data_IF_676862222409
#
_entry.id   IF_676862222409
#
_cell.length_a   1.000
_cell.length_b   1.000
_cell.length_c   1.000
_cell.angle_alpha   90.00
_cell.angle_beta   90.00
_cell.angle_gamma   90.00
#
_symmetry.space_group_name_H-M   'P 1'
#
loop_
_entity.id
_entity.type
_entity.pdbx_description
1 polymer ?
#
# COMPACT_ATOMS: atom_id res chain seq x y z
N UNK A 1 -11.59 -11.78 -13.49
CA UNK A 1 -11.19 -13.28 -12.54
C UNK A 1 -12.24 -12.81 -11.61
N UNK A 2 -12.75 -14.50 -10.98
CA UNK A 2 -14.28 -14.32 -10.60
C UNK A 2 -13.93 -13.77 -9.51
N UNK A 3 -15.52 -13.73 -8.42
CA UNK A 3 -16.15 -13.07 -6.83
C UNK A 3 -16.72 -14.42 -6.69
N UNK A 4 -16.58 -14.11 -5.30
CA UNK A 4 -17.42 -15.00 -4.43
C UNK A 4 -18.70 -14.44 -4.35
N UNK A 5 -18.42 -13.22 -3.90
CA UNK A 5 -19.72 -12.24 -3.60
C UNK A 5 -19.56 -10.85 -4.42
N UNK A 6 -20.05 -10.06 -5.41
CA UNK A 6 -20.33 -9.32 -5.33
C UNK A 6 -21.71 -8.39 -5.26
N UNK A 7 -21.64 -6.81 -5.14
CA UNK A 7 -22.52 -5.97 -5.27
C UNK A 7 -22.31 -5.08 -6.34
N UNK A 8 -23.17 -4.95 -7.33
CA UNK A 8 -22.81 -3.90 -8.80
C UNK A 8 -23.88 -3.03 -9.04
N UNK A 9 -23.46 -1.91 -8.65
CA UNK A 9 -24.41 -0.62 -9.21
C UNK A 9 -25.37 -0.65 -7.87
N UNK A 10 -24.97 -0.83 -6.64
CA UNK A 10 -26.35 -0.30 -5.64
C UNK A 10 -25.49 0.85 -4.95
N UNK A 11 -26.62 2.04 -4.95
CA UNK A 11 -25.91 3.14 -4.55
C UNK A 11 -26.64 3.20 -2.88
N UNK A 12 -25.83 3.97 -1.80
CA UNK A 12 -26.32 3.83 -0.43
C UNK A 12 -26.34 2.32 0.48
N UNK A 13 -25.75 1.36 -0.48
CA UNK A 13 -25.53 0.26 0.21
C UNK A 13 -25.02 0.44 1.58
N UNK A 14 -25.72 -0.26 2.65
CA UNK A 14 -25.23 -0.47 4.09
C UNK A 14 -25.17 -1.81 4.44
N UNK A 15 -24.07 -2.47 5.14
CA UNK A 15 -23.65 -3.68 5.27
C UNK A 15 -23.57 -3.37 6.81
N UNK A 16 -23.84 -3.84 7.74
CA UNK A 16 -23.70 -3.91 9.12
C UNK A 16 -23.58 -5.12 10.23
N UNK A 17 -22.36 -4.77 10.81
CA UNK A 17 -22.94 -5.98 12.41
C UNK A 17 -21.24 -6.79 12.21
N UNK A 18 -21.21 -7.58 13.50
CA UNK A 18 -19.84 -8.77 13.65
C UNK A 18 -19.64 -9.86 13.31
N UNK A 19 -20.89 -9.68 11.99
CA UNK A 19 -20.62 -11.42 11.21
C UNK A 19 -19.56 -11.35 10.16
N UNK A 20 -19.72 -12.76 9.98
CA UNK A 20 -17.95 -13.55 9.24
C UNK A 20 -18.24 -13.66 7.97
N UNK A 21 -17.85 -13.96 7.40
CA UNK A 21 -17.29 -14.09 5.79
C UNK A 21 -16.03 -15.07 5.96
N UNK A 22 -16.32 -16.10 6.04
CA UNK A 22 -15.42 -17.12 6.24
C UNK A 22 -15.31 -17.57 4.20
N UNK A 23 -13.88 -17.61 3.60
CA UNK A 23 -13.22 -17.55 2.42
C UNK A 23 -13.03 -19.33 2.30
N UNK A 24 -13.07 -19.61 3.01
CA UNK A 24 -11.77 -21.09 3.01
C UNK A 24 -11.16 -21.65 2.62
N UNK A 25 -10.12 -20.14 2.26
CA UNK A 25 -9.25 -20.14 1.38
C UNK A 25 -8.07 -21.45 1.59
N UNK A 26 -7.69 -22.10 2.41
CA UNK A 26 -7.06 -23.34 2.74
C UNK A 26 -6.33 -23.74 1.33
N UNK A 27 -7.58 -24.62 0.69
CA UNK A 27 -7.96 -25.51 0.03
C UNK A 27 -7.55 -24.51 -1.68
N UNK A 28 -7.27 -23.45 -1.58
CA UNK A 28 -6.78 -22.95 -2.91
C UNK A 28 -5.17 -22.57 -2.64
N UNK A 29 -4.92 -22.31 -1.76
CA UNK A 29 -3.19 -21.43 -1.67
C UNK A 29 -2.38 -22.74 -1.92
N UNK A 30 -2.87 -24.35 -1.92
CA UNK A 30 -2.12 -25.37 -2.11
C UNK A 30 -1.96 -25.50 -3.48
N UNK A 31 -2.63 -24.89 -4.62
CA UNK A 31 -2.28 -25.57 -6.17
C UNK A 31 -2.18 -23.94 -6.58
N UNK A 32 -1.68 -24.17 -8.04
CA UNK A 32 -1.69 -22.75 -8.90
C UNK A 32 -2.83 -22.98 -9.25
N UNK A 33 -3.52 -21.96 -8.89
CA UNK A 33 -5.13 -21.84 -9.48
C UNK A 33 -5.88 -20.59 -9.86
N UNK A 34 -6.50 -20.04 -10.57
CA UNK A 34 -7.08 -18.82 -10.40
C UNK A 34 -8.71 -18.66 -9.03
N UNK A 35 -7.84 -17.78 -8.11
CA UNK A 35 -8.59 -18.19 -6.89
C UNK A 35 -9.57 -16.80 -6.79
N UNK A 36 -10.86 -16.64 -6.47
CA UNK A 36 -11.72 -15.61 -6.61
C UNK A 36 -11.45 -14.70 -5.57
N UNK A 37 -11.91 -13.17 -5.90
CA UNK A 37 -11.74 -12.80 -4.68
C UNK A 37 -13.33 -12.95 -3.66
N UNK A 38 -12.66 -12.72 -2.60
CA UNK A 38 -14.25 -13.01 -1.44
C UNK A 38 -15.44 -12.01 -1.32
N UNK A 39 -15.55 -10.64 -1.31
CA UNK A 39 -16.00 -9.95 -1.50
C UNK A 39 -15.78 -8.26 -2.58
N UNK A 40 -16.53 -8.40 -3.40
CA UNK A 40 -16.23 -7.09 -4.42
C UNK A 40 -17.43 -6.15 -4.50
N UNK A 41 -17.73 -4.87 -4.22
CA UNK A 41 -17.98 -3.41 -4.48
C UNK A 41 -17.88 -3.03 -5.98
N UNK A 42 -18.62 -2.96 -6.94
CA UNK A 42 -18.51 -2.29 -8.32
C UNK A 42 -19.87 -1.17 -8.52
N UNK A 43 -19.11 -0.02 -8.64
CA UNK A 43 -19.89 1.03 -8.58
C UNK A 43 -21.58 0.79 -7.49
N UNK A 44 -20.96 1.07 -6.31
CA UNK A 44 -21.29 1.09 -5.55
C UNK A 44 -21.40 2.26 -4.85
N UNK A 45 -22.06 3.61 -5.21
CA UNK A 45 -21.67 5.05 -4.94
C UNK A 45 -22.54 5.04 -3.10
N UNK A 46 -22.11 5.35 -2.45
CA UNK A 46 -22.24 5.99 -0.79
C UNK A 46 -22.01 4.69 -0.04
N UNK A 47 -21.33 3.40 -0.24
CA UNK A 47 -21.03 2.27 0.39
C UNK A 47 -21.01 2.30 1.90
N UNK A 48 -21.66 2.12 3.09
CA UNK A 48 -20.67 1.70 4.33
C UNK A 48 -20.95 0.03 4.53
N UNK A 49 -19.33 0.13 5.26
CA UNK A 49 -19.52 -1.52 5.92
C UNK A 49 -18.45 -1.66 7.13
N UNK A 50 -19.44 -2.09 7.75
CA UNK A 50 -19.32 -1.45 9.14
C UNK A 50 -19.20 -3.15 10.25
N UNK A 51 -18.30 -3.49 10.55
CA UNK A 51 -18.40 -4.04 11.64
C UNK A 51 -18.18 -5.14 10.73
N UNK A 52 -17.40 -5.86 9.98
CA UNK A 52 -17.81 -7.09 9.78
C UNK A 52 -16.07 -7.68 9.68
N UNK A 53 -16.28 -9.25 9.67
CA UNK A 53 -15.07 -9.88 10.61
C UNK A 53 -14.86 -10.75 8.59
N UNK A 54 -13.94 -10.85 8.27
CA UNK A 54 -13.32 -11.38 6.62
C UNK A 54 -12.28 -12.69 7.67
N UNK A 55 -12.36 -13.90 7.04
CA UNK A 55 -11.26 -14.54 7.22
C UNK A 55 -11.08 -15.45 6.04
N UNK A 56 -9.88 -16.05 6.17
CA UNK A 56 -9.33 -17.19 4.80
C UNK A 56 -9.77 -16.95 3.57
N UNK A 57 -9.98 -15.60 2.70
CA UNK A 57 -10.12 -15.66 1.70
C UNK A 57 -8.73 -16.21 0.60
N UNK A 58 -9.59 -16.72 -0.72
CA UNK A 58 -8.86 -17.74 -1.32
C UNK A 58 -7.96 -16.45 -2.17
N UNK A 59 -7.87 -15.47 -2.57
CA UNK A 59 -7.71 -13.79 -2.47
C UNK A 59 -7.36 -12.85 -2.26
N UNK A 60 -7.54 -11.78 -2.39
CA UNK A 60 -7.92 -10.68 -1.68
C UNK A 60 -9.63 -11.00 -0.83
N UNK A 61 -9.37 -10.24 -0.12
CA UNK A 61 -10.58 -10.04 0.61
C UNK A 61 -11.94 -9.48 0.61
N UNK A 62 -11.57 -8.06 -0.07
CA UNK A 62 -12.30 -6.90 -0.30
C UNK A 62 -11.42 -6.20 -1.34
N UNK A 63 -12.29 -5.99 -2.36
CA UNK A 63 -12.41 -5.10 -3.90
C UNK A 63 -13.14 -3.91 -3.61
N UNK A 64 -12.84 -2.79 -4.09
CA UNK A 64 -13.92 -1.84 -3.86
C UNK A 64 -13.25 -1.00 -5.43
N UNK A 65 -14.50 -1.02 -6.24
CA UNK A 65 -13.64 -0.80 -7.98
C UNK A 65 -15.10 -0.06 -7.80
N UNK A 66 -14.22 1.09 -8.99
CA UNK A 66 -15.39 2.31 -9.44
C UNK A 66 -16.48 2.93 -8.54
N UNK A 67 -16.10 2.78 -7.10
CA UNK A 67 -16.93 3.47 -5.72
C UNK A 67 -16.63 4.88 -5.50
N UNK A 68 -17.59 5.86 -4.90
CA UNK A 68 -17.32 6.94 -4.96
C UNK A 68 -17.60 7.39 -3.53
N UNK A 69 -17.43 8.15 -2.35
CA UNK A 69 -17.82 8.23 -1.44
C UNK A 69 -17.90 6.38 -0.58
N UNK A 70 -17.36 6.00 -0.17
CA UNK A 70 -17.09 4.36 0.19
C UNK A 70 -16.78 4.42 1.92
N UNK A 71 -17.22 4.02 2.51
CA UNK A 71 -17.23 3.90 4.16
C UNK A 71 -16.45 2.56 4.53
N UNK A 72 -15.52 2.40 4.74
CA UNK A 72 -15.53 0.95 5.62
C UNK A 72 -14.42 1.05 7.20
N UNK A 73 -15.11 0.82 7.63
CA UNK A 73 -14.91 1.13 9.34
C UNK A 73 -15.33 -0.40 10.31
N UNK A 74 -14.17 -0.43 11.28
CA UNK A 74 -14.17 -1.23 11.98
C UNK A 74 -14.08 -2.86 11.04
N UNK A 75 -13.20 -2.96 10.71
CA UNK A 75 -13.11 -4.16 9.83
C UNK A 75 -12.17 -5.17 10.85
N UNK A 76 -12.50 -6.55 10.54
CA UNK A 76 -11.20 -7.40 11.45
C UNK A 76 -10.82 -8.33 10.14
N UNK A 77 -10.15 -8.19 9.30
CA UNK A 77 -9.47 -8.78 8.03
C UNK A 77 -8.21 -9.93 8.81
N UNK A 78 -8.41 -10.73 8.60
CA UNK A 78 -7.34 -12.14 9.05
C UNK A 78 -7.43 -13.38 8.10
N UNK A 79 -5.78 -13.32 7.24
CA UNK A 79 -5.84 -14.59 6.85
C UNK A 79 -4.26 -15.18 7.33
N UNK A 80 -3.50 -16.28 7.26
CA UNK A 80 -2.23 -16.71 7.60
C UNK A 80 -1.10 -16.22 6.87
N UNK A 81 0.21 -15.54 7.40
CA UNK A 81 1.06 -14.96 7.02
C UNK A 81 1.49 -15.44 5.67
N UNK A 82 1.10 -16.56 5.47
CA UNK A 82 1.73 -17.67 4.32
C UNK A 82 0.80 -17.80 3.38
N UNK A 83 -0.34 -16.85 3.40
CA UNK A 83 -1.47 -17.42 2.22
C UNK A 83 -1.39 -16.15 1.19
N UNK A 84 -1.01 -16.70 0.16
CA UNK A 84 -0.32 -15.67 -1.12
C UNK A 84 -1.58 -15.13 -1.49
N UNK A 85 -1.01 -13.65 -2.01
CA UNK A 85 -2.25 -12.80 -2.62
C UNK A 85 -3.74 -12.90 -1.79
N UNK A 86 -3.19 -12.98 -0.36
CA UNK A 86 -4.66 -12.27 0.21
C UNK A 86 -4.80 -11.27 1.24
N UNK A 87 -4.86 -10.09 0.08
CA UNK A 87 -4.90 -8.69 0.37
C UNK A 87 -6.28 -8.51 0.91
N UNK A 88 -6.04 -7.58 2.22
CA UNK A 88 -7.00 -7.03 2.59
C UNK A 88 -8.38 -6.26 1.84
N UNK A 89 -7.38 -5.25 1.19
CA UNK A 89 -8.48 -4.20 0.67
C UNK A 89 -8.11 -3.44 -0.77
N UNK A 90 -8.00 -4.11 -1.57
CA UNK A 90 -7.87 -3.67 -3.06
C UNK A 90 -8.87 -2.07 -3.23
N UNK A 91 -8.20 -1.33 -3.83
CA UNK A 91 -9.00 -0.51 -4.34
C UNK A 91 -8.93 0.37 -5.20
N UNK A 92 -9.64 0.49 -6.83
CA UNK A 92 -9.02 0.79 -7.92
C UNK A 92 -10.06 1.53 -8.78
N UNK A 93 -9.96 2.48 -9.12
CA UNK A 93 -11.29 3.56 -9.97
C UNK A 93 -11.59 4.42 -9.34
N UNK A 94 -11.48 4.36 -7.70
CA UNK A 94 -12.33 4.97 -6.75
C UNK A 94 -12.47 6.12 -6.05
N UNK A 95 -12.93 7.63 -5.39
CA UNK A 95 -12.91 8.59 -5.17
C UNK A 95 -12.91 8.09 -3.84
N UNK A 96 -12.64 9.23 -2.93
CA UNK A 96 -13.77 9.38 -1.63
C UNK A 96 -13.75 8.52 -0.71
N UNK A 97 -12.86 7.24 -0.67
CA UNK A 97 -13.16 6.18 0.05
C UNK A 97 -11.93 6.30 1.61
N UNK A 98 -13.15 5.85 2.35
CA UNK A 98 -12.29 6.16 3.74
C UNK A 98 -12.68 4.78 3.97
N UNK A 99 -11.15 4.49 4.73
CA UNK A 99 -11.02 3.02 5.40
C UNK A 99 -10.34 3.52 6.91
N UNK A 100 -11.09 3.15 8.23
CA UNK A 100 -11.13 3.81 9.08
C UNK A 100 -11.00 2.77 10.86
N UNK A 101 -10.58 2.43 11.34
CA UNK A 101 -10.72 1.73 12.72
C UNK A 101 -10.33 0.20 12.47
N UNK A 102 -9.70 -0.10 11.00
CA UNK A 102 -9.59 -1.37 10.93
C UNK A 102 -8.38 -2.06 11.65
N UNK A 103 -8.53 -3.48 12.25
CA UNK A 103 -7.04 -4.09 12.08
C UNK A 103 -7.33 -5.58 10.74
N UNK A 104 -6.53 -5.41 10.04
CA UNK A 104 -6.32 -6.40 9.05
C UNK A 104 -4.62 -7.07 8.54
N UNK A 105 -4.69 -8.43 9.03
CA UNK A 105 -3.80 -9.47 9.40
C UNK A 105 -3.39 -10.24 8.04
N UNK A 106 -2.33 -10.50 6.74
CA UNK A 106 -3.21 -11.24 5.29
C UNK A 106 -1.39 -11.74 5.58
N UNK A 107 -1.59 -12.55 4.20
CA UNK A 107 -0.16 -12.88 3.23
C UNK A 107 0.19 -11.83 2.24
N UNK A 108 -0.12 -10.86 2.29
CA UNK A 108 -0.28 -9.89 1.39
C UNK A 108 -0.40 -8.41 1.36
N UNK A 109 -0.44 -7.44 0.41
CA UNK A 109 -0.89 -6.05 1.19
C UNK A 109 -2.24 -5.98 2.00
N UNK A 110 -1.94 -4.73 2.95
CA UNK A 110 -2.88 -4.53 4.05
C UNK A 110 -3.92 -3.91 3.31
N UNK A 111 -3.73 -3.01 2.97
CA UNK A 111 -4.39 -2.26 1.77
C UNK A 111 -3.55 -2.19 0.44
N UNK A 112 -4.35 -2.12 -0.72
CA UNK A 112 -3.78 -1.78 -2.20
C UNK A 112 -4.24 -0.36 -2.87
N UNK A 113 -3.85 0.42 -2.94
CA UNK A 113 -4.81 1.34 -3.93
C UNK A 113 -3.88 1.34 -5.72
N UNK A 114 -4.88 0.99 -6.42
CA UNK A 114 -4.59 0.98 -7.60
C UNK A 114 -4.84 1.82 -8.79
N UNK A 115 -4.61 2.10 -9.72
CA UNK A 115 -4.84 2.86 -10.82
C UNK A 115 -6.37 3.57 -10.93
N UNK A 116 -6.49 4.86 -11.56
CA UNK A 116 -7.96 5.33 -10.88
C UNK A 116 -8.11 5.82 -10.16
N UNK A 117 -7.07 6.01 -8.74
CA UNK A 117 -8.09 6.67 -7.60
C UNK A 117 -7.37 7.91 -6.81
N UNK A 118 -8.66 8.27 -6.06
CA UNK A 118 -8.25 9.57 -5.60
C UNK A 118 -9.08 9.85 -4.02
N UNK A 119 -8.36 11.04 -3.49
CA UNK A 119 -9.05 11.28 -2.27
C UNK A 119 -9.38 9.98 -1.47
N UNK A 120 -8.11 9.16 -1.00
CA UNK A 120 -8.40 7.96 -0.16
C UNK A 120 -7.86 8.41 0.83
N UNK A 121 -8.34 8.14 2.27
CA UNK A 121 -8.31 8.37 3.57
C UNK A 121 -8.03 6.90 4.02
N UNK A 122 -7.02 6.37 4.48
CA UNK A 122 -6.98 5.35 5.50
C UNK A 122 -6.30 6.04 7.08
N UNK A 123 -7.69 5.67 8.26
CA UNK A 123 -6.85 6.19 9.53
C UNK A 123 -6.97 4.89 10.24
N UNK A 124 -6.17 4.94 11.43
CA UNK A 124 -6.26 4.03 12.66
C UNK A 124 -6.25 2.98 12.38
N UNK A 125 -5.56 2.04 11.14
CA UNK A 125 -5.42 1.14 10.75
C UNK A 125 -4.69 -0.02 11.54
N UNK A 126 -4.67 -0.94 11.44
CA UNK A 126 -3.18 -1.92 12.30
C UNK A 126 -3.68 -2.96 11.23
N UNK A 127 -2.27 -2.91 10.61
CA UNK A 127 -2.27 -3.76 9.68
C UNK A 127 -0.45 -4.83 9.73
N UNK A 128 -0.82 -5.84 10.06
CA UNK A 128 0.18 -6.82 9.93
C UNK A 128 -0.07 -8.19 10.74
N UNK A 129 0.57 -9.51 10.06
CA UNK A 129 1.49 -9.46 9.37
C UNK A 129 0.88 -9.03 7.86
N UNK A 130 1.96 -8.92 6.85
CA UNK A 130 1.47 -9.13 5.15
C UNK A 130 2.58 -8.49 4.69
N UNK A 131 2.03 -6.91 3.79
CA UNK A 131 3.19 -6.27 2.82
C UNK A 131 2.96 -4.82 3.12
N UNK A 132 1.98 -4.32 3.94
CA UNK A 132 1.88 -3.29 4.61
C UNK A 132 0.54 -2.34 3.60
N UNK A 133 0.60 -0.99 4.03
CA UNK A 133 -0.24 -0.16 2.62
C UNK A 133 0.83 0.37 2.14
N UNK A 134 0.10 -0.09 0.58
CA UNK A 134 0.96 -0.08 -0.87
C UNK A 134 -0.56 0.38 -1.75
N UNK A 135 0.52 2.19 -2.32
CA UNK A 135 -0.08 2.38 -3.53
C UNK A 135 0.27 1.72 -4.79
N UNK A 136 -0.32 1.49 -5.46
CA UNK A 136 0.20 0.33 -6.93
C UNK A 136 -0.17 -1.26 -6.32
N UNK A 137 0.35 -2.21 -7.31
CA UNK A 137 1.16 -1.61 -8.45
C UNK A 137 0.75 -0.94 -9.47
N UNK A 138 1.48 -0.08 -10.36
CA UNK A 138 0.89 1.02 -11.31
C UNK A 138 1.28 1.41 -12.44
N UNK A 139 1.10 0.85 -13.43
CA UNK A 139 1.48 1.13 -14.81
C UNK A 139 2.10 -0.19 -15.36
N UNK A 140 1.11 -1.03 -14.62
CA UNK A 140 1.50 -2.69 -15.52
C UNK A 140 1.43 -2.80 -17.35
N UNK A 141 2.35 -3.35 -17.87
CA UNK A 141 2.53 -3.94 -19.40
C UNK A 141 2.80 -2.16 -19.95
N UNK A 142 3.36 -1.32 -19.08
CA UNK A 142 3.32 0.52 -19.92
C UNK A 142 2.03 1.24 -19.94
N UNK A 143 1.32 0.71 -18.86
CA UNK A 143 -0.25 1.03 -18.92
C UNK A 143 0.02 2.72 -18.24
N UNK A 144 -0.99 3.48 -19.03
CA UNK A 144 -1.01 4.91 -18.06
C UNK A 144 -1.89 5.03 -16.75
N UNK A 145 -0.96 5.20 -15.67
CA UNK A 145 -1.51 4.86 -13.96
C UNK A 145 -2.11 6.46 -13.43
N UNK A 146 -2.79 6.21 -12.70
CA UNK A 146 -2.80 7.75 -11.81
C UNK A 146 -3.58 7.43 -10.88
N UNK A 147 -3.02 7.77 -9.47
CA UNK A 147 -3.04 7.90 -7.94
C UNK A 147 -3.15 9.78 -7.28
N UNK A 148 -3.93 9.98 -6.67
CA UNK A 148 -3.65 11.30 -6.48
C UNK A 148 -4.78 11.36 -5.28
N UNK A 149 -4.04 12.36 -4.24
CA UNK A 149 -4.75 12.94 -2.16
C UNK A 149 -5.16 11.35 -1.34
N UNK A 150 -3.74 10.78 -1.67
CA UNK A 150 -3.79 9.86 -0.81
C UNK A 150 -2.98 10.30 0.77
N UNK A 151 -4.46 9.85 1.78
CA UNK A 151 -3.62 10.18 3.37
C UNK A 151 -3.76 8.57 4.10
N UNK A 152 -2.38 8.72 4.58
CA UNK A 152 -2.43 7.23 5.06
C UNK A 152 -2.07 7.72 6.89
N UNK A 153 -2.46 8.15 7.92
CA UNK A 153 -2.57 8.59 9.27
C UNK A 153 -2.90 7.59 10.65
N UNK A 154 -1.90 7.39 11.58
CA UNK A 154 -2.21 6.64 12.58
C UNK A 154 -2.60 5.48 12.41
N UNK A 155 -1.21 4.89 11.53
CA UNK A 155 -1.44 3.54 11.47
C UNK A 155 -0.37 2.75 11.65
N UNK A 156 0.00 1.49 12.65
CA UNK A 156 0.13 0.73 12.87
C UNK A 156 0.98 -0.43 11.87
N UNK A 157 1.86 -0.89 11.89
CA UNK A 157 2.49 -2.36 10.96
C UNK A 157 3.32 -3.26 11.72
N UNK A 158 2.87 -3.92 12.35
CA UNK A 158 3.50 -5.39 13.03
C UNK A 158 3.97 -6.62 12.06
N UNK A 159 5.24 -6.97 11.96
CA UNK A 159 6.02 -7.91 11.79
C UNK A 159 5.41 -7.74 10.07
N UNK A 160 5.24 -6.89 9.10
CA UNK A 160 4.78 -6.59 7.78
C UNK A 160 6.15 -6.63 6.91
N UNK A 161 6.41 -7.01 5.57
CA UNK A 161 7.78 -6.98 4.61
C UNK A 161 7.58 -5.61 4.60
N UNK A 162 6.71 -5.06 4.31
CA UNK A 162 6.69 -2.91 3.98
C UNK A 162 5.78 -2.20 4.92
N UNK A 163 5.40 -1.05 5.21
CA UNK A 163 5.43 -0.28 5.85
C UNK A 163 4.35 0.33 4.78
N UNK A 164 5.12 2.08 4.78
CA UNK A 164 4.53 2.44 3.78
C UNK A 164 5.21 2.55 2.42
N UNK A 165 4.24 2.13 1.11
CA UNK A 165 4.69 1.56 0.26
C UNK A 165 4.29 2.30 -0.94
N UNK A 166 4.95 2.49 -2.07
CA UNK A 166 4.61 3.04 -3.29
C UNK A 166 5.31 2.26 -4.40
N UNK A 167 4.58 1.13 -5.51
CA UNK A 167 5.49 0.26 -6.35
C UNK A 167 4.70 0.67 -8.08
N UNK A 168 5.58 0.88 -9.01
CA UNK A 168 5.07 1.26 -10.18
C UNK A 168 5.61 0.54 -10.90
N UNK A 169 5.30 -0.09 -12.14
CA UNK A 169 5.86 -0.73 -12.84
C UNK A 169 6.87 -0.30 -13.95
N UNK A 170 8.04 -0.85 -13.97
CA UNK A 170 9.26 -0.43 -15.16
C UNK A 170 8.32 -0.27 -16.46
N UNK A 171 8.64 0.75 -16.94
CA UNK A 171 7.81 0.57 -18.47
C UNK A 171 6.48 2.21 -18.21
N UNK A 172 5.84 2.26 -16.82
CA UNK A 172 4.73 2.87 -16.80
C UNK A 172 4.35 4.02 -16.78
N UNK A 173 3.75 4.90 -17.46
CA UNK A 173 3.36 5.93 -17.55
C UNK A 173 2.08 6.83 -16.65
N UNK A 174 1.88 7.88 -16.64
CA UNK A 174 1.13 9.09 -15.67
C UNK A 174 1.68 8.97 -14.53
N UNK A 175 0.84 8.88 -13.14
CA UNK A 175 1.40 9.79 -12.37
C UNK A 175 0.77 8.90 -11.12
N UNK A 176 1.48 9.82 -9.13
CA UNK A 176 1.47 9.25 -8.33
C UNK A 176 1.97 10.46 -7.46
N UNK A 177 0.81 11.05 -7.15
CA UNK A 177 1.13 12.18 -6.49
C UNK A 177 0.68 13.00 -5.49
N UNK A 178 0.86 13.73 -4.31
CA UNK A 178 -0.13 14.45 -3.19
C UNK A 178 -0.25 13.43 -2.57
N UNK A 179 0.23 12.23 -1.68
CA UNK A 179 0.49 11.44 -0.71
C UNK A 179 1.40 11.54 0.19
N UNK A 180 0.30 11.25 1.41
CA UNK A 180 1.19 11.68 2.87
C UNK A 180 0.69 10.61 3.58
N UNK A 181 2.18 10.12 4.60
CA UNK A 181 2.08 9.30 5.47
C UNK A 181 2.35 9.95 6.70
N UNK A 182 1.30 9.99 7.67
CA UNK A 182 1.40 10.75 8.76
C UNK A 182 1.51 10.01 10.21
N UNK A 183 1.92 10.31 11.05
CA UNK A 183 1.79 8.97 12.46
C UNK A 183 2.24 7.94 12.14
N UNK A 184 3.18 7.35 11.90
CA UNK A 184 3.14 5.86 11.63
C UNK A 184 3.88 5.33 12.42
N UNK A 185 3.45 4.48 12.89
CA UNK A 185 4.74 3.63 14.04
C UNK A 185 4.84 1.90 13.42
N UNK A 186 6.09 1.52 13.24
CA UNK A 186 6.66 0.20 12.19
C UNK A 186 6.89 -0.38 13.73
N UNK A 187 6.72 -1.93 13.87
CA UNK A 187 7.14 -2.85 14.76
C UNK A 187 7.47 -3.93 13.86
N UNK A 188 9.21 -4.10 13.79
CA UNK A 188 9.73 -5.48 13.04
C UNK A 188 9.20 -5.51 11.93
N UNK A 189 8.95 -4.20 11.25
CA UNK A 189 8.69 -4.24 9.67
C UNK A 189 10.12 -4.10 9.17
N UNK A 190 9.75 -5.43 8.01
CA UNK A 190 11.24 -5.39 6.99
C UNK A 190 12.15 -4.53 6.39
N UNK A 191 10.57 -3.56 5.39
CA UNK A 191 11.01 -2.48 5.26
C UNK A 191 10.26 -1.29 5.30
N UNK A 192 10.43 -0.57 6.37
CA UNK A 192 9.05 0.27 6.85
C UNK A 192 9.05 1.14 5.64
N UNK A 193 9.59 2.26 4.70
CA UNK A 193 9.41 3.19 3.79
C UNK A 193 10.12 2.60 2.52
N UNK A 194 9.14 2.22 1.47
CA UNK A 194 9.75 2.11 0.23
C UNK A 194 8.70 2.82 -0.82
N UNK A 195 9.72 3.19 -2.28
CA UNK A 195 9.09 3.46 -3.27
C UNK A 195 10.24 2.91 -4.47
N UNK A 196 9.47 2.02 -5.05
CA UNK A 196 10.12 1.37 -5.70
C UNK A 196 9.46 1.02 -7.59
N UNK A 197 10.34 2.05 -8.49
CA UNK A 197 9.51 2.24 -9.84
C UNK A 197 10.27 0.95 -10.84
N UNK A 198 11.16 -0.31 -10.25
CA UNK A 198 11.26 -0.59 -10.94
C UNK A 198 10.65 -2.43 -10.72
N UNK A 199 9.34 -1.49 -10.16
CA UNK A 199 8.60 -3.51 -9.63
C UNK A 199 8.56 -4.50 -10.56
N UNK A 200 8.69 -5.55 -10.41
CA UNK A 200 8.74 -6.61 -11.08
C UNK A 200 8.55 -7.93 -10.71
N UNK A 201 7.55 -8.30 -9.75
CA UNK A 201 6.94 -9.25 -9.12
C UNK A 201 8.10 -11.01 -9.83
N UNK A 202 7.68 -11.12 -11.17
CA UNK A 202 7.86 -12.27 -12.06
C UNK A 202 9.70 -12.38 -12.15
N UNK A 203 10.08 -11.18 -12.24
CA UNK A 203 11.70 -10.98 -12.54
C UNK A 203 12.19 -11.07 -14.05
N UNK A 204 11.05 -11.54 -14.62
CA UNK A 204 11.50 -11.70 -16.01
C UNK A 204 10.78 -10.45 -16.86
N UNK A 205 10.94 -9.51 -16.10
CA UNK A 205 10.48 -8.07 -16.64
C UNK A 205 11.44 -7.65 -17.96
N UNK A 206 11.50 -6.78 -19.25
CA UNK A 206 12.43 -5.77 -19.74
C UNK A 206 13.36 -5.29 -19.01
N UNK A 207 14.78 -4.94 -18.46
CA UNK A 207 14.87 -3.68 -18.24
C UNK A 207 14.53 -2.45 -19.14
N UNK A 208 13.51 -1.72 -18.45
CA UNK A 208 13.10 -0.42 -18.76
C UNK A 208 13.32 0.59 -17.65
N UNK A 209 13.46 2.10 -18.05
CA UNK A 209 13.98 2.87 -17.36
C UNK A 209 13.08 4.05 -17.19
N UNK A 210 11.81 3.89 -17.68
CA UNK A 210 10.70 4.48 -17.64
C UNK A 210 10.05 4.43 -16.61
N UNK A 211 9.00 5.07 -15.80
CA UNK A 211 7.77 4.32 -14.71
C UNK A 211 7.11 5.56 -14.47
N UNK A 212 5.74 5.28 -14.28
CA UNK A 212 4.78 6.28 -13.38
C UNK A 212 5.60 7.47 -12.79
N UNK A 213 5.41 8.30 -12.94
CA UNK A 213 5.82 9.99 -12.35
C UNK A 213 5.42 9.77 -10.71
N UNK A 214 6.26 9.98 -10.03
CA UNK A 214 5.73 9.84 -8.47
C UNK A 214 6.67 11.44 -7.88
N UNK A 215 5.65 11.99 -7.49
CA UNK A 215 5.44 13.43 -6.78
C UNK A 215 5.02 13.95 -5.63
N UNK A 216 5.73 14.91 -5.15
CA UNK A 216 4.57 15.47 -3.74
C UNK A 216 4.36 14.27 -2.78
N UNK A 217 5.13 13.30 -2.24
CA UNK A 217 5.43 12.45 -1.16
C UNK A 217 5.68 13.00 -0.06
N UNK A 218 5.14 13.37 1.20
CA UNK A 218 5.42 13.58 2.56
C UNK A 218 4.96 12.03 3.22
N UNK A 219 6.35 11.73 3.99
CA UNK A 219 6.68 11.10 5.05
C UNK A 219 7.05 12.01 6.76
N UNK A 220 5.69 12.02 7.27
CA UNK A 220 6.12 13.21 8.85
C UNK A 220 5.46 11.96 10.00
N UNK A 221 6.48 11.92 10.79
CA UNK A 221 6.37 11.20 12.12
C UNK A 221 6.34 9.64 11.50
N UNK A 222 6.85 9.08 11.50
CA UNK A 222 7.53 7.43 11.23
C UNK A 222 8.38 7.30 12.08
N UNK A 223 7.75 5.96 13.13
CA UNK A 223 9.17 5.96 14.00
C UNK A 223 8.67 4.70 14.13
N UNK A 224 10.14 3.82 14.57
CA UNK A 224 10.10 2.42 15.60
C UNK A 224 11.00 1.42 14.86
N UNK A 225 10.91 0.40 14.69
CA UNK A 225 11.95 -0.96 14.38
C UNK A 225 11.98 -1.52 13.18
N UNK A 226 12.53 -1.66 12.82
CA UNK A 226 12.50 -2.43 11.54
C UNK A 226 13.46 -4.18 11.71
N UNK A 227 13.17 -5.29 10.99
CA UNK A 227 14.45 -6.67 10.94
C UNK A 227 15.43 -6.49 10.07
N UNK A 228 15.53 -5.44 9.27
CA UNK A 228 16.09 -5.34 8.11
C UNK A 228 17.45 -3.82 8.63
N UNK A 229 18.76 -4.12 8.09
CA UNK A 229 19.53 -2.94 7.66
C UNK A 229 18.44 -1.64 6.76
N UNK A 230 18.12 -2.36 5.90
CA UNK A 230 17.87 -0.76 4.84
C UNK A 230 16.05 -0.77 5.24
N UNK A 231 16.42 0.74 6.08
CA UNK A 231 14.86 0.82 6.38
C UNK A 231 14.25 1.56 5.90
N UNK A 232 15.20 2.31 4.86
CA UNK A 232 14.12 3.11 4.02
C UNK A 232 14.91 3.07 2.71
N UNK A 233 14.11 3.04 1.73
CA UNK A 233 14.16 2.46 0.35
C UNK A 233 13.83 3.35 -0.97
N UNK A 234 14.46 4.19 -1.57
CA UNK A 234 14.07 5.50 -2.78
C UNK A 234 14.05 4.80 -4.05
N UNK A 235 13.93 3.48 -4.64
CA UNK A 235 14.38 3.57 -5.85
C UNK A 235 13.86 3.69 -7.20
N UNK A 236 13.90 4.84 -7.78
CA UNK A 236 13.81 5.76 -8.59
C UNK A 236 14.20 5.61 -9.86
N UNK A 237 13.45 5.31 -11.02
CA UNK A 237 13.60 5.42 -12.30
C UNK A 237 14.72 6.32 -12.96
N UNK A 238 15.27 6.00 -13.29
CA UNK A 238 16.97 6.57 -14.09
C UNK A 238 16.01 7.79 -15.01
N UNK A 239 15.58 7.77 -15.53
CA UNK A 239 14.70 9.15 -16.55
C UNK A 239 13.37 9.74 -16.27
N UNK A 240 12.80 8.68 -14.87
CA UNK A 240 11.37 9.41 -14.70
C UNK A 240 11.90 9.83 -12.94
N UNK A 241 12.96 10.73 -12.56
CA UNK A 241 13.10 10.72 -11.06
C UNK A 241 11.87 11.31 -10.17
N UNK A 242 11.85 10.72 -9.15
CA UNK A 242 10.88 10.77 -7.60
C UNK A 242 11.32 12.22 -7.59
N UNK A 243 9.90 13.14 -7.27
CA UNK A 243 10.15 14.65 -7.12
C UNK A 243 9.45 15.18 -5.70
N UNK A 244 9.87 15.93 -5.08
CA UNK A 244 9.38 16.95 -3.70
C UNK A 244 8.89 15.82 -2.58
N UNK A 245 10.05 14.75 -2.65
CA UNK A 245 10.07 13.80 -1.47
C UNK A 245 10.37 14.84 -0.15
N UNK A 246 9.39 14.46 0.73
CA UNK A 246 9.57 15.19 2.09
C UNK A 246 9.62 14.55 3.29
N UNK A 247 10.61 14.16 4.04
CA UNK A 247 10.98 13.38 5.13
C UNK A 247 11.03 14.26 6.41
N UNK A 248 10.00 14.31 7.16
CA UNK A 248 10.26 14.74 8.26
C UNK A 248 9.97 13.80 9.67
N UNK A 249 10.83 14.16 10.67
CA UNK A 249 10.62 13.29 12.28
C UNK A 249 10.59 11.81 11.89
N UNK A 250 11.10 10.98 11.12
CA UNK A 250 11.28 10.00 10.58
C UNK A 250 12.54 9.44 11.53
N UNK A 251 12.13 8.22 12.28
CA UNK A 251 12.76 7.90 13.35
C UNK A 251 13.02 5.79 13.04
N UNK A 252 13.64 5.64 12.70
CA UNK A 252 13.52 3.88 12.41
C UNK A 252 15.04 3.41 13.04
N UNK A 253 15.01 2.18 13.37
CA UNK A 253 15.97 1.81 13.66
C UNK A 253 16.24 0.39 13.09
N UNK A 254 17.08 -0.60 13.53
CA UNK A 254 17.19 -1.82 12.63
C UNK A 254 17.58 -2.98 13.98
N UNK A 255 16.78 -3.73 14.32
CA UNK A 255 17.03 -4.42 15.05
C UNK A 255 18.21 -5.80 14.69
N UNK A 256 18.37 -6.12 13.29
CA UNK A 256 19.02 -6.66 13.09
C UNK A 256 20.52 -6.78 13.64
N UNK A 257 20.95 -8.04 14.19
CA UNK A 257 22.19 -8.09 15.40
C UNK A 257 23.67 -7.12 14.40
N UNK A 258 23.86 -6.21 15.10
CA UNK A 258 25.50 -5.25 14.89
C UNK A 258 24.97 -4.71 13.56
N UNK A 259 24.25 -4.44 12.96
CA UNK A 259 23.37 -3.66 12.09
C UNK A 259 22.76 -2.41 12.46
N UNK A 260 23.34 -1.15 11.96
CA UNK A 260 22.94 -0.03 11.71
C UNK A 260 21.68 0.46 10.98
N UNK A 261 20.68 1.32 11.30
CA UNK A 261 19.42 1.64 10.21
C UNK A 261 20.12 2.20 8.71
N UNK A 262 19.99 2.20 7.43
CA UNK A 262 20.22 2.98 6.40
C UNK A 262 19.39 3.11 5.75
N UNK A 263 19.75 3.90 5.07
CA UNK A 263 18.26 4.27 3.58
C UNK A 263 19.66 4.68 2.47
N UNK A 264 18.57 4.39 1.31
CA UNK A 264 18.82 3.83 -0.22
C UNK A 264 17.85 5.38 -0.80
N UNK A 265 18.79 6.04 -1.53
CA UNK A 265 18.31 6.70 -2.60
C UNK A 265 19.06 6.58 -4.10
N UNK A 266 18.15 6.24 -5.22
CA UNK A 266 18.54 6.20 -6.66
C UNK A 266 17.67 7.37 -7.00
N UNK A 267 17.65 8.26 -7.94
CA UNK A 267 16.95 9.55 -8.47
C UNK A 267 15.75 9.69 -7.34
N UNK A 268 15.95 10.12 -6.57
CA UNK A 268 14.98 10.63 -5.52
C UNK A 268 15.40 11.80 -5.35
N UNK A 269 14.39 13.27 -5.03
CA UNK A 269 14.70 14.51 -4.52
C UNK A 269 13.79 14.64 -3.79
N UNK A 270 14.46 15.39 -3.07
CA UNK A 270 13.43 16.09 -2.03
C UNK A 270 14.07 16.72 -0.87
N UNK A 271 13.80 16.99 0.24
CA UNK A 271 14.53 16.80 1.68
C UNK A 271 14.12 16.20 2.40
N UNK A 272 14.91 15.89 3.55
CA UNK A 272 15.08 15.33 4.82
C UNK A 272 14.87 16.45 5.97
N UNK A 273 14.53 16.18 7.15
CA UNK A 273 14.70 16.75 8.45
C UNK A 273 14.49 16.39 9.49
N UNK A 274 15.34 15.83 10.32
CA UNK A 274 15.23 15.33 11.89
C UNK A 274 15.09 13.68 11.43
N UNK A 275 15.99 13.30 10.62
CA UNK A 275 15.65 12.08 10.39
C UNK A 275 16.38 11.30 10.93
N UNK A 276 16.55 9.50 11.39
CA UNK A 276 17.21 8.65 11.94
C UNK A 276 16.85 7.03 10.97
N UNK A 277 17.34 6.73 10.31
CA UNK A 277 18.90 7.00 9.91
C UNK A 277 18.67 8.77 8.78
N UNK A 278 19.84 8.96 8.91
CA UNK A 278 20.00 10.05 7.79
C UNK A 278 19.80 9.82 6.53
N UNK A 279 19.12 10.75 5.81
CA UNK A 279 18.77 10.34 4.09
C UNK A 279 19.61 11.23 3.74
N UNK A 280 20.78 11.20 3.52
CA UNK A 280 21.36 12.23 2.70
C UNK A 280 21.73 11.81 1.11
N UNK A 281 21.12 10.37 0.93
CA UNK A 281 21.28 9.86 -0.66
C UNK A 281 19.58 11.07 -1.09
N UNK A 282 19.07 12.05 -0.66
CA UNK A 282 17.61 12.43 -1.15
C UNK A 282 18.25 13.66 -1.63
N UNK A 283 18.43 13.97 -3.16
CA UNK A 283 19.14 14.80 -3.41
C UNK A 283 18.39 15.98 -3.38
N UNK A 284 18.69 17.16 -2.69
CA UNK A 284 17.96 18.97 -2.38
C UNK A 284 17.70 19.33 -3.97
N UNK A 285 16.97 19.91 -4.39
CA UNK A 285 16.36 20.64 -5.46
C UNK A 285 16.98 21.52 -5.98
N UNK A 286 17.97 22.08 -4.61
CA UNK A 286 19.01 23.45 -5.10
C UNK A 286 20.28 22.52 -5.63
N UNK A 287 20.25 22.75 -6.79
CA UNK A 287 21.36 22.50 -7.52
C UNK A 287 21.08 22.81 -9.23
N UNK A 288 21.59 24.42 -8.71
CA UNK A 288 21.59 25.43 -10.24
C UNK A 288 21.21 25.16 -11.53
N UNK A 289 19.94 25.55 -11.99
CA UNK A 289 20.54 26.43 -13.37
C UNK A 289 19.00 27.41 -13.50
#
# INVERSE_FOLDING_TARGET
MDKWIAFSHVNGLTINGPGQIDGRGSSWWSHECQRPTALQFNACNGLRLNGLHHVNSPRNHISIESCSYATLYQLQINSPKDSPNTDGIDISNSTHVRIINSTISTGDDCIAINSGSSYINISYVNCGPGHGISIGSLGELGSYATVEEIHVQYCNFFGTETGARIKTWQGGSGYARRIFFFEITVTEVDIPIIIDQYYCPSGNCPNKTSAVEVSDVTYNGIRGSSTKEDVISLCCSETVACRNIVMNFVNLTSTAPGKEARSYCLNAHGRSIHTNPPVHCLVSNYAIA
#
